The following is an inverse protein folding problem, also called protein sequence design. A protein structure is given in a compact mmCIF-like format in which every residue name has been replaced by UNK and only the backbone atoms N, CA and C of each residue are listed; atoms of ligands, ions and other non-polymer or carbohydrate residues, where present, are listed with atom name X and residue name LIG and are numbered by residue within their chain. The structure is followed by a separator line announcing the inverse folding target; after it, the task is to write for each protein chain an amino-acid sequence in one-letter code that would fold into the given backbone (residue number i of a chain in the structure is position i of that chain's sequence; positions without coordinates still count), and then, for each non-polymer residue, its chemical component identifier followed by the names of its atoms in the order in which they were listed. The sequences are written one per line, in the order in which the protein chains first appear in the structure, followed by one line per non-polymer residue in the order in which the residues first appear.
data_IF_403560242805
#
_entry.id   IF_403560242805
#
_cell.length_a   1.000
_cell.length_b   1.000
_cell.length_c   1.000
_cell.angle_alpha   90.00
_cell.angle_beta   90.00
_cell.angle_gamma   90.00
#
_symmetry.space_group_name_H-M   'P 1'
#
loop_
_entity.id
_entity.type
_entity.pdbx_description
1 polymer ?
#
# COMPACT_ATOMS: atom_id res chain seq x y z
N UNK A 1 -5.49 -1.49 0.87
CA UNK A 1 -6.57 -2.09 0.99
C UNK A 1 -7.18 -1.99 2.07
N UNK A 2 -8.36 -1.69 2.77
CA UNK A 2 -9.00 -2.29 4.07
C UNK A 2 -9.51 -3.60 4.26
N UNK A 3 -9.97 -4.19 5.37
CA UNK A 3 -10.47 -5.31 5.67
C UNK A 3 -11.43 -5.82 4.58
N UNK A 4 -12.22 -4.79 4.52
CA UNK A 4 -13.54 -4.81 3.27
C UNK A 4 -12.90 -5.25 1.72
N UNK A 5 -11.45 -5.45 1.32
CA UNK A 5 -11.58 -4.97 -0.13
C UNK A 5 -11.35 -3.82 -0.39
N UNK A 6 -11.98 -2.68 0.15
CA UNK A 6 -12.14 -1.22 -0.70
C UNK A 6 -10.40 -0.80 -0.66
N UNK A 7 -10.44 -0.21 -1.78
CA UNK A 7 -8.92 0.57 -2.32
C UNK A 7 -9.13 1.83 -1.86
N UNK A 8 -7.96 1.78 -0.29
CA UNK A 8 -7.89 3.29 0.28
C UNK A 8 -7.02 4.05 -0.04
N UNK A 9 -5.99 3.95 -1.11
CA UNK A 9 -5.13 5.04 -1.66
C UNK A 9 -3.77 4.19 -2.88
N UNK A 10 -4.23 4.89 -3.66
CA UNK A 10 -2.62 4.55 -4.91
C UNK A 10 -1.40 5.47 -4.30
N UNK A 11 -0.43 4.62 -4.08
CA UNK A 11 0.73 5.25 -3.44
C UNK A 11 1.89 5.80 -4.57
N UNK A 12 1.75 5.03 -5.84
CA UNK A 12 2.44 4.80 -7.15
C UNK A 12 1.63 4.24 -7.98
N UNK A 13 1.48 4.99 -9.35
CA UNK A 13 0.94 4.53 -10.44
C UNK A 13 2.25 4.54 -11.52
N UNK A 14 2.53 3.93 -11.78
CA UNK A 14 3.53 4.61 -13.21
C UNK A 14 5.00 3.40 -13.00
N UNK A 15 5.93 3.58 -14.04
CA UNK A 15 7.21 3.02 -14.04
C UNK A 15 8.16 3.57 -13.09
N UNK A 16 8.71 3.24 -12.43
CA UNK A 16 9.97 3.53 -11.34
C UNK A 16 11.31 2.85 -12.22
N UNK A 17 12.39 3.73 -12.45
CA UNK A 17 13.71 3.01 -12.84
C UNK A 17 14.23 1.94 -11.91
N UNK A 18 15.12 0.81 -12.26
CA UNK A 18 16.02 0.02 -11.01
C UNK A 18 15.82 0.94 -10.53
N UNK A 19 16.71 0.24 -8.96
CA UNK A 19 16.40 0.69 -7.84
C UNK A 19 15.78 0.62 -6.51
N UNK A 20 16.24 0.63 -5.27
CA UNK A 20 15.31 1.09 -3.82
C UNK A 20 14.33 2.24 -4.35
N UNK A 21 13.01 2.43 -3.26
CA UNK A 21 12.18 3.38 -3.72
C UNK A 21 11.73 3.33 -2.56
N UNK A 22 11.75 4.59 -1.64
CA UNK A 22 10.60 4.39 -0.39
C UNK A 22 9.26 5.34 -0.83
N UNK A 23 8.13 5.11 -0.13
CA UNK A 23 7.10 5.85 -0.81
C UNK A 23 6.28 6.09 0.91
N UNK A 24 5.74 6.98 1.14
CA UNK A 24 5.29 7.18 2.68
C UNK A 24 3.76 7.32 2.11
N UNK A 25 3.04 6.20 2.66
CA UNK A 25 1.41 6.62 3.39
C UNK A 25 1.27 7.36 4.54
N UNK A 26 0.41 8.41 4.44
CA UNK A 26 -0.34 9.11 4.85
C UNK A 26 -1.55 8.42 5.07
N UNK A 27 -1.73 8.10 6.51
CA UNK A 27 -2.72 6.99 6.92
C UNK A 27 -3.74 8.24 8.23
N UNK A 28 -2.99 9.90 8.43
CA UNK A 28 -3.60 10.76 9.71
C UNK A 28 -5.12 10.63 9.43
N UNK A 29 -5.89 10.32 8.29
CA UNK A 29 -7.40 10.25 8.42
C UNK A 29 -7.88 9.02 8.61
N UNK A 30 -7.09 8.02 9.11
CA UNK A 30 -7.61 6.13 8.77
C UNK A 30 -7.85 6.08 10.11
N UNK A 31 -9.06 5.32 10.29
CA UNK A 31 -9.11 4.31 11.73
C UNK A 31 -8.00 3.70 11.87
N UNK A 32 -7.43 2.99 13.32
CA UNK A 32 -7.00 2.10 13.72
C UNK A 32 -7.54 0.61 13.09
N UNK A 33 -6.41 -0.05 12.71
CA UNK A 33 -6.62 -1.49 12.37
C UNK A 33 -5.67 -1.78 11.34
N UNK A 34 -6.44 -3.41 10.76
CA UNK A 34 -5.33 -3.99 9.60
C UNK A 34 -5.85 -3.43 8.42
N UNK A 35 -4.62 -3.16 7.30
CA UNK A 35 -4.53 -2.78 6.30
C UNK A 35 -3.92 -3.84 5.30
N UNK A 36 -4.14 -3.91 3.83
CA UNK A 36 -2.98 -4.21 2.92
C UNK A 36 -2.67 -3.24 2.05
N UNK A 37 -1.09 -3.59 1.46
CA UNK A 37 -0.53 -3.10 0.67
C UNK A 37 -0.30 -4.39 -0.36
N UNK A 38 -0.69 -3.98 -2.02
CA UNK A 38 -0.08 -4.59 -2.86
C UNK A 38 0.84 -3.81 -3.48
N UNK A 39 1.84 -4.88 -4.08
CA UNK A 39 2.71 -4.17 -5.39
C UNK A 39 2.91 -5.08 -6.32
N UNK A 40 2.33 -4.36 -7.41
CA UNK A 40 2.83 -5.30 -8.68
C UNK A 40 3.75 -4.68 -9.65
N UNK A 41 4.65 -5.48 -9.98
CA UNK A 41 5.92 -5.16 -10.86
C UNK A 41 5.64 -6.14 -12.10
N UNK A 42 5.65 -5.65 -12.92
CA UNK A 42 5.96 -6.95 -14.24
C UNK A 42 4.75 -7.96 -14.33
N UNK A 43 3.98 -8.07 -13.93
CA UNK A 43 2.69 -8.85 -13.67
C UNK A 43 2.95 -9.45 -12.53
N UNK A 44 3.87 -9.87 -11.57
CA UNK A 44 4.09 -10.05 -10.28
C UNK A 44 3.29 -9.61 -9.05
N UNK A 45 2.85 -9.94 -8.40
CA UNK A 45 1.54 -9.45 -7.22
C UNK A 45 2.27 -9.88 -6.19
N UNK A 46 2.79 -9.21 -5.37
CA UNK A 46 3.22 -9.06 -3.87
C UNK A 46 1.90 -7.98 -2.80
N UNK A 47 1.64 -8.96 -2.21
CA UNK A 47 0.73 -8.34 -0.88
C UNK A 47 1.15 -8.29 0.82
N UNK A 48 1.16 -7.72 1.44
CA UNK A 48 1.37 -7.89 2.93
C UNK A 48 0.38 -7.10 3.59
N UNK A 49 0.48 -7.45 4.93
CA UNK A 49 -0.52 -6.90 6.09
C UNK A 49 0.68 -5.72 6.76
N UNK A 50 -0.14 -4.69 6.61
CA UNK A 50 0.04 -3.22 7.76
C UNK A 50 -1.03 -3.62 8.92
N UNK A 51 -0.45 -2.84 10.21
CA UNK A 51 -1.03 -2.91 11.19
C UNK A 51 -1.09 -1.36 11.94
N UNK A 52 -2.33 -0.40 11.76
CA UNK A 52 -2.32 1.54 11.93
C UNK A 52 -2.54 0.69 13.64
N UNK A 53 -2.04 1.68 13.92
CA UNK A 53 -1.66 1.82 15.98
C UNK A 53 -1.68 3.21 15.74
N UNK A 54 -2.85 3.75 16.43
CA UNK A 54 -2.73 5.26 16.95
C UNK A 54 -1.64 5.06 18.09
#
# INVERSE_FOLDING_TARGET
YDMLGRKVATLVDGQLPAGSHALRWDASGLPSGVYIYRLQVNGDAQSRKMVLLR
#
